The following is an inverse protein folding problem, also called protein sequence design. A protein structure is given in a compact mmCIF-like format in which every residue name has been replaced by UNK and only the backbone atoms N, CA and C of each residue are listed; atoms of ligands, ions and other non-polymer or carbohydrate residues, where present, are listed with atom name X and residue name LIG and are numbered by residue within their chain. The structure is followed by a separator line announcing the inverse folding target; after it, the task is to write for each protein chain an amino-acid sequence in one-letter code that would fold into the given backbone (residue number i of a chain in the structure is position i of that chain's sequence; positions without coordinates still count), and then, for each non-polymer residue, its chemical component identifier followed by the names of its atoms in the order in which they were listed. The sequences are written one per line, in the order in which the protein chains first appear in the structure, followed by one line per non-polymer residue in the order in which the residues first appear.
data_IF_202278790140
#
_entry.id   IF_202278790140
#
_cell.length_a   1.000
_cell.length_b   1.000
_cell.length_c   1.000
_cell.angle_alpha   90.00
_cell.angle_beta   90.00
_cell.angle_gamma   90.00
#
_symmetry.space_group_name_H-M   'P 1'
#
loop_
_entity.id
_entity.type
_entity.pdbx_description
1 polymer ?
#
# COMPACT_ATOMS: atom_id res chain seq x y z
N UNK A 1 63.38 -89.89 -36.61
CA UNK A 1 62.21 -89.61 -37.01
C UNK A 1 61.34 -88.08 -36.20
N UNK A 2 61.81 -88.43 -34.79
CA UNK A 2 61.24 -86.80 -34.27
C UNK A 2 61.33 -85.71 -33.92
N UNK A 3 62.57 -85.30 -35.37
CA UNK A 3 63.05 -84.27 -35.68
C UNK A 3 61.82 -83.66 -36.34
N UNK A 4 61.30 -84.34 -37.75
CA UNK A 4 60.23 -83.65 -38.12
C UNK A 4 58.50 -83.72 -37.58
N UNK A 5 58.82 -84.32 -36.31
CA UNK A 5 57.48 -84.21 -35.94
C UNK A 5 57.23 -82.96 -34.96
N UNK A 6 58.29 -82.41 -34.24
CA UNK A 6 58.67 -81.64 -33.66
C UNK A 6 58.75 -80.72 -34.96
N UNK A 7 58.91 -80.35 -35.60
CA UNK A 7 58.69 -79.49 -36.98
C UNK A 7 57.23 -78.97 -36.86
N UNK A 8 56.49 -80.19 -37.14
CA UNK A 8 55.04 -80.05 -37.42
C UNK A 8 54.45 -79.14 -36.18
N UNK A 9 54.54 -79.84 -35.31
CA UNK A 9 53.92 -79.22 -33.81
C UNK A 9 54.44 -78.00 -33.82
N UNK A 10 55.66 -77.46 -33.60
CA UNK A 10 55.87 -76.09 -33.59
C UNK A 10 55.40 -75.18 -35.23
N UNK A 11 55.19 -75.73 -36.48
CA UNK A 11 54.44 -75.27 -36.98
C UNK A 11 52.68 -74.90 -37.06
N UNK A 12 52.35 -76.31 -36.02
CA UNK A 12 51.11 -75.82 -35.59
C UNK A 12 50.74 -74.90 -34.58
N UNK A 13 51.80 -74.62 -33.86
CA UNK A 13 52.15 -73.79 -32.12
C UNK A 13 52.25 -72.41 -32.50
N UNK A 14 53.05 -72.15 -33.54
CA UNK A 14 53.28 -70.71 -34.42
C UNK A 14 52.07 -69.82 -34.46
N UNK A 15 50.85 -69.90 -35.05
CA UNK A 15 49.60 -69.54 -34.86
C UNK A 15 48.93 -69.44 -33.71
N UNK A 16 48.64 -70.30 -33.15
CA UNK A 16 48.07 -70.30 -31.75
C UNK A 16 49.29 -69.19 -31.05
N UNK A 17 50.05 -68.81 -31.01
CA UNK A 17 51.21 -68.12 -30.08
C UNK A 17 50.75 -66.49 -30.40
N UNK A 18 51.11 -66.63 -32.37
CA UNK A 18 50.49 -65.32 -32.53
C UNK A 18 48.96 -64.93 -32.13
N UNK A 19 48.22 -65.33 -32.17
CA UNK A 19 46.73 -64.96 -31.77
C UNK A 19 46.95 -65.03 -30.13
N UNK A 20 47.69 -65.31 -29.28
CA UNK A 20 47.68 -65.25 -27.80
C UNK A 20 48.20 -63.56 -27.63
N UNK A 21 49.33 -63.60 -28.48
CA UNK A 21 49.96 -62.17 -28.56
C UNK A 21 49.28 -61.27 -28.71
N UNK A 22 48.21 -61.95 -30.21
CA UNK A 22 47.43 -60.06 -30.55
C UNK A 22 46.09 -60.30 -29.26
N UNK A 23 45.56 -61.04 -28.78
CA UNK A 23 44.72 -61.17 -27.73
C UNK A 23 44.94 -60.65 -26.94
N UNK A 24 46.55 -61.06 -25.99
CA UNK A 24 47.04 -60.13 -24.96
C UNK A 24 46.96 -58.34 -25.06
N UNK A 25 47.85 -58.25 -26.66
CA UNK A 25 47.98 -56.91 -26.83
C UNK A 25 46.72 -56.03 -26.54
N UNK A 26 45.66 -56.94 -27.50
CA UNK A 26 44.28 -55.97 -27.16
C UNK A 26 43.73 -55.77 -25.89
N UNK A 27 43.84 -56.87 -24.83
CA UNK A 27 43.39 -56.44 -23.33
C UNK A 27 44.21 -55.90 -22.67
N UNK A 28 45.40 -55.64 -22.89
CA UNK A 28 45.95 -54.40 -22.47
C UNK A 28 45.84 -53.13 -23.24
N UNK A 29 45.61 -53.15 -23.62
CA UNK A 29 44.93 -51.62 -24.22
C UNK A 29 43.39 -51.41 -23.57
N UNK A 30 42.59 -52.55 -23.66
CA UNK A 30 41.26 -52.08 -22.99
C UNK A 30 41.75 -51.60 -21.97
N UNK A 31 42.66 -52.70 -21.15
CA UNK A 31 42.52 -52.92 -19.59
C UNK A 31 43.16 -51.07 -19.42
N UNK A 32 44.32 -50.63 -20.06
CA UNK A 32 44.55 -49.14 -19.71
C UNK A 32 44.00 -47.87 -20.17
N UNK A 33 43.00 -48.32 -21.21
CA UNK A 33 41.78 -47.19 -21.06
C UNK A 33 40.47 -47.75 -20.87
N UNK A 34 40.47 -48.32 -19.97
CA UNK A 34 39.78 -48.45 -18.88
C UNK A 34 39.99 -48.24 -17.40
N UNK A 35 41.17 -48.33 -17.17
CA UNK A 35 41.63 -47.27 -16.34
C UNK A 35 41.41 -45.58 -16.27
N UNK A 36 42.44 -45.48 -17.19
CA UNK A 36 42.42 -43.92 -17.57
C UNK A 36 40.99 -43.29 -17.44
N UNK A 37 39.65 -43.98 -18.68
CA UNK A 37 38.51 -43.61 -18.41
C UNK A 37 37.59 -43.70 -16.80
N UNK A 38 38.16 -44.37 -15.80
CA UNK A 38 37.81 -45.02 -14.29
C UNK A 38 38.43 -43.36 -13.60
N UNK A 39 39.98 -42.94 -13.70
CA UNK A 39 40.43 -42.02 -13.37
C UNK A 39 39.73 -40.87 -13.69
N UNK A 40 39.30 -40.42 -14.70
CA UNK A 40 38.51 -39.32 -15.78
C UNK A 40 37.37 -39.72 -14.49
N UNK A 41 36.59 -40.61 -14.59
CA UNK A 41 35.27 -40.72 -14.31
C UNK A 41 35.13 -40.32 -12.65
N UNK A 42 35.64 -40.68 -11.38
CA UNK A 42 36.13 -40.59 -10.35
C UNK A 42 37.11 -38.92 -10.29
N UNK A 43 37.57 -38.41 -10.94
CA UNK A 43 38.03 -36.70 -10.79
C UNK A 43 37.14 -36.00 -11.19
N UNK A 44 35.99 -36.38 -12.40
CA UNK A 44 34.70 -35.69 -12.90
C UNK A 44 33.62 -35.45 -11.57
N UNK A 45 33.29 -36.81 -10.76
CA UNK A 45 32.38 -37.07 -9.62
C UNK A 45 32.72 -36.27 -9.11
N UNK A 46 34.40 -36.08 -8.12
CA UNK A 46 34.78 -35.01 -6.91
C UNK A 46 34.62 -34.04 -7.57
N UNK A 47 34.60 -33.42 -8.34
CA UNK A 47 34.49 -31.90 -8.83
C UNK A 47 32.98 -31.92 -9.01
N UNK A 48 32.01 -32.84 -9.36
CA UNK A 48 30.56 -32.41 -9.53
C UNK A 48 30.13 -32.20 -7.97
N UNK A 49 30.59 -33.41 -6.70
CA UNK A 49 30.54 -32.94 -5.71
C UNK A 49 30.98 -31.52 -4.81
N UNK A 50 31.74 -30.93 -5.09
CA UNK A 50 32.16 -29.75 -4.98
C UNK A 50 31.40 -29.15 -5.32
N UNK A 51 30.85 -28.60 -6.51
CA UNK A 51 30.14 -27.99 -7.21
C UNK A 51 28.91 -28.11 -6.22
N UNK A 52 28.31 -29.37 -6.31
CA UNK A 52 26.87 -29.02 -5.27
C UNK A 52 26.64 -28.92 -4.41
N UNK A 53 27.91 -29.06 -3.48
CA UNK A 53 28.08 -28.67 -2.21
C UNK A 53 28.22 -26.87 -2.07
N UNK A 54 28.56 -26.58 -2.86
CA UNK A 54 29.02 -24.88 -2.88
C UNK A 54 27.88 -23.90 -3.29
N UNK A 55 27.12 -25.00 -4.22
CA UNK A 55 25.44 -24.76 -4.67
C UNK A 55 24.80 -24.35 -3.39
N UNK A 56 24.72 -25.23 -2.90
CA UNK A 56 23.81 -26.18 -1.47
C UNK A 56 24.18 -25.04 -0.65
N UNK A 57 25.93 -24.78 0.14
CA UNK A 57 25.91 -23.50 0.95
C UNK A 57 25.48 -22.09 0.80
N UNK A 58 26.04 -21.95 -0.82
CA UNK A 58 25.42 -20.64 -0.74
C UNK A 58 23.98 -19.91 -1.19
N UNK A 59 22.92 -21.34 -1.34
CA UNK A 59 21.74 -21.40 -1.37
C UNK A 59 21.01 -21.11 0.00
N UNK A 60 22.05 -21.52 1.04
CA UNK A 60 21.38 -21.25 2.25
C UNK A 60 22.00 -20.51 3.25
N UNK A 61 22.76 -19.50 2.72
CA UNK A 61 23.58 -18.62 2.82
C UNK A 61 22.41 -17.12 2.53
N UNK A 62 22.09 -17.21 1.12
CA UNK A 62 20.94 -16.83 0.50
C UNK A 62 19.61 -16.57 1.02
N UNK A 63 19.00 -17.69 1.77
CA UNK A 63 18.30 -17.99 2.06
C UNK A 63 18.01 -17.34 3.80
N UNK A 64 18.72 -17.31 4.15
CA UNK A 64 19.40 -16.95 5.91
C UNK A 64 19.09 -15.35 5.42
N UNK A 65 19.96 -14.91 4.96
CA UNK A 65 19.65 -13.23 4.40
C UNK A 65 18.77 -12.96 3.91
N UNK A 66 17.64 -13.01 3.35
CA UNK A 66 16.62 -12.67 2.72
C UNK A 66 15.56 -12.98 4.20
N UNK A 67 16.12 -14.10 4.46
CA UNK A 67 15.24 -14.31 6.17
C UNK A 67 15.36 -13.18 7.09
N UNK A 68 16.08 -12.53 7.33
CA UNK A 68 16.79 -11.30 8.20
C UNK A 68 16.07 -10.19 7.53
N UNK A 69 16.09 -10.51 6.24
CA UNK A 69 15.55 -8.99 5.41
C UNK A 69 14.32 -8.60 5.66
N UNK A 70 13.70 -10.25 5.26
CA UNK A 70 12.05 -9.98 5.68
C UNK A 70 11.88 -9.73 6.96
N UNK A 71 11.79 -10.17 8.11
CA UNK A 71 12.11 -9.96 9.25
C UNK A 71 11.96 -8.36 9.60
N UNK A 72 13.10 -7.61 9.30
CA UNK A 72 13.63 -6.69 9.36
C UNK A 72 12.31 -5.69 8.61
N UNK A 73 12.35 -5.93 7.19
CA UNK A 73 10.88 -5.54 7.13
C UNK A 73 9.54 -5.37 7.32
N UNK A 74 9.77 -6.55 8.19
CA UNK A 74 8.25 -6.67 8.82
C UNK A 74 7.97 -6.03 10.19
N UNK A 75 9.15 -5.16 11.16
CA UNK A 75 9.15 -4.66 11.76
C UNK A 75 8.83 -3.10 11.58
N UNK A 76 9.54 -2.60 10.40
CA UNK A 76 9.64 -1.49 9.97
C UNK A 76 8.52 -0.97 9.02
N UNK A 77 7.85 -1.85 8.24
CA UNK A 77 6.50 -1.62 7.60
C UNK A 77 5.17 -0.79 8.88
N UNK A 78 5.09 -1.61 10.24
CA UNK A 78 4.04 -1.11 11.24
C UNK A 78 4.14 -0.03 11.56
N UNK A 79 5.22 0.13 12.12
CA UNK A 79 5.72 1.75 12.35
C UNK A 79 5.38 2.37 11.80
N UNK A 80 5.58 2.67 10.04
CA UNK A 80 5.70 3.53 9.11
C UNK A 80 4.42 4.10 8.60
N UNK A 81 3.51 2.55 9.02
CA UNK A 81 2.10 2.82 8.70
C UNK A 81 1.40 3.19 9.62
N UNK A 82 1.88 3.45 11.23
CA UNK A 82 1.02 4.03 12.44
C UNK A 82 1.59 5.45 12.30
N UNK A 83 2.51 5.53 11.87
CA UNK A 83 3.27 7.27 12.11
C UNK A 83 2.56 7.77 10.52
N UNK A 84 2.20 6.97 9.48
CA UNK A 84 1.36 7.53 8.39
C UNK A 84 -0.07 7.81 8.56
N UNK A 85 -0.50 7.02 9.39
CA UNK A 85 -1.78 7.19 10.14
C UNK A 85 -2.12 8.48 10.90
N UNK A 86 -1.37 8.61 12.21
CA UNK A 86 -1.23 9.58 12.74
C UNK A 86 -0.99 11.13 11.86
N UNK A 87 -0.22 11.02 10.47
CA UNK A 87 0.03 12.00 10.07
C UNK A 87 -1.22 12.67 9.16
N UNK A 88 -1.96 11.50 8.55
CA UNK A 88 -3.53 11.50 7.79
C UNK A 88 -4.54 12.22 9.08
N UNK A 89 -4.39 11.70 10.54
CA UNK A 89 -6.17 12.29 11.26
C UNK A 89 -5.26 13.33 11.60
N UNK A 90 -4.17 13.97 11.92
CA UNK A 90 -3.74 15.79 12.28
C UNK A 90 -3.93 16.21 10.95
N UNK A 91 -3.73 15.89 9.90
CA UNK A 91 -3.90 16.81 8.60
C UNK A 91 -5.15 16.99 8.45
N UNK A 92 -6.43 15.87 8.74
CA UNK A 92 -7.56 15.73 8.37
C UNK A 92 -8.58 16.86 9.85
N UNK A 93 -7.59 16.79 10.93
CA UNK A 93 -8.19 17.53 11.96
C UNK A 93 -8.03 18.90 11.11
N UNK A 94 -6.71 19.50 11.33
CA UNK A 94 -5.98 20.65 10.69
C UNK A 94 -6.69 21.31 9.61
N UNK A 95 -7.14 20.59 8.25
CA UNK A 95 -8.20 20.84 7.40
C UNK A 95 -9.31 21.48 7.70
N UNK A 96 -9.89 20.49 8.37
CA UNK A 96 -11.13 20.84 9.25
C UNK A 96 -11.08 22.27 10.07
N UNK A 97 -10.40 22.53 10.77
CA UNK A 97 -10.10 23.91 11.15
C UNK A 97 -9.84 24.72 10.67
N UNK A 98 -9.06 24.51 9.99
CA UNK A 98 -8.70 25.77 8.93
C UNK A 98 -9.74 26.27 7.76
N UNK A 99 -11.25 25.23 7.07
CA UNK A 99 -12.29 25.38 6.39
C UNK A 99 -12.98 26.27 7.34
N UNK A 100 -13.10 25.81 8.84
CA UNK A 100 -14.11 27.07 9.98
C UNK A 100 -13.50 28.35 10.11
N UNK A 101 -12.41 28.44 10.30
CA UNK A 101 -11.84 30.06 10.48
C UNK A 101 -11.79 30.62 9.23
N UNK A 102 -11.86 29.61 7.90
CA UNK A 102 -11.50 30.79 6.90
C UNK A 102 -13.17 31.01 6.63
N UNK A 103 -14.22 29.92 6.78
CA UNK A 103 -15.51 30.37 6.83
C UNK A 103 -16.06 31.77 7.76
N UNK A 104 -15.82 31.45 8.96
CA UNK A 104 -16.23 32.69 9.74
C UNK A 104 -15.81 33.81 9.65
N UNK A 105 -13.83 33.93 9.51
CA UNK A 105 -13.73 34.82 9.08
C UNK A 105 -14.44 35.80 7.97
N UNK A 106 -14.37 35.64 6.46
CA UNK A 106 -14.68 35.52 5.64
C UNK A 106 -16.56 36.33 5.99
N UNK A 107 -17.38 35.68 6.60
CA UNK A 107 -18.70 36.04 7.00
C UNK A 107 -18.20 37.28 8.26
N UNK A 108 -17.55 37.19 8.83
CA UNK A 108 -17.43 38.37 9.97
C UNK A 108 -17.19 39.48 9.49
N UNK A 109 -16.21 39.75 8.31
CA UNK A 109 -16.11 40.35 6.95
C UNK A 109 -17.16 41.40 6.73
N UNK A 110 -18.41 40.74 5.69
CA UNK A 110 -19.08 40.78 5.48
C UNK A 110 -20.39 41.44 6.27
N UNK A 111 -20.01 40.86 7.43
CA UNK A 111 -21.24 41.65 8.58
C UNK A 111 -20.28 43.01 8.91
N UNK A 112 -19.23 42.77 9.03
CA UNK A 112 -18.35 44.37 9.02
C UNK A 112 -18.52 45.41 8.25
N UNK A 113 -18.50 44.99 6.81
CA UNK A 113 -18.47 45.55 5.66
C UNK A 113 -19.87 45.76 5.53
N UNK A 114 -20.79 45.26 6.30
CA UNK A 114 -22.26 45.98 5.99
C UNK A 114 -22.67 45.35 4.49
N UNK A 115 -22.40 44.16 3.74
CA UNK A 115 -22.40 43.35 2.53
C UNK A 115 -23.98 42.80 2.83
N UNK A 116 -24.04 41.96 4.04
CA UNK A 116 -25.32 41.62 4.12
C UNK A 116 -25.37 41.31 5.64
N UNK A 117 -27.13 41.92 5.70
CA UNK A 117 -27.42 42.32 6.71
C UNK A 117 -27.67 41.23 7.73
N UNK A 118 -28.00 41.70 9.60
CA UNK A 118 -28.81 40.47 9.64
C UNK A 118 -27.70 38.91 10.23
N UNK A 119 -26.26 39.38 10.19
CA UNK A 119 -25.57 38.36 10.78
C UNK A 119 -25.29 38.85 12.02
N UNK A 120 -25.61 37.62 13.11
CA UNK A 120 -25.05 37.82 14.41
C UNK A 120 -23.89 37.55 14.29
N UNK A 121 -23.14 36.09 14.66
CA UNK A 121 -22.19 35.70 14.71
C UNK A 121 -22.41 33.99 14.88
N UNK A 122 -21.32 33.91 15.29
CA UNK A 122 -21.20 32.12 15.57
C UNK A 122 -22.33 31.77 16.83
N UNK A 123 -22.86 30.83 17.15
CA UNK A 123 -23.75 30.54 18.69
C UNK A 123 -22.91 30.67 19.57
N UNK A 124 -21.97 29.62 19.50
CA UNK A 124 -20.96 30.34 20.78
C UNK A 124 -20.36 31.47 21.39
N UNK A 125 -20.26 32.36 20.32
CA UNK A 125 -19.92 33.89 21.00
C UNK A 125 -21.11 34.50 21.10
N UNK A 126 -21.97 33.76 21.26
CA UNK A 126 -23.54 34.68 21.81
C UNK A 126 -24.17 34.20 22.85
N UNK A 127 -23.27 33.51 24.11
CA UNK A 127 -23.71 33.06 25.16
C UNK A 127 -22.23 32.94 25.58
N UNK A 128 -22.52 33.38 27.37
CA UNK A 128 -21.17 32.84 28.21
C UNK A 128 -21.78 31.77 29.19
N UNK A 129 -21.26 30.49 29.23
CA UNK A 129 -21.14 29.63 30.31
C UNK A 129 -19.90 29.55 31.44
N UNK A 130 -20.70 29.13 32.42
CA UNK A 130 -19.39 29.02 33.45
C UNK A 130 -18.60 28.00 32.81
N UNK A 131 -17.28 28.19 33.49
CA UNK A 131 -15.89 27.38 33.11
C UNK A 131 -15.76 26.08 33.54
N UNK A 132 -16.80 25.35 34.60
CA UNK A 132 -16.97 23.93 34.98
C UNK A 132 -17.91 23.56 34.00
N UNK A 133 -18.70 24.09 33.31
CA UNK A 133 -19.44 23.01 32.58
C UNK A 133 -19.11 23.33 31.09
N UNK A 134 -17.81 23.89 30.34
CA UNK A 134 -17.64 24.65 28.77
C UNK A 134 -17.70 23.35 28.39
N UNK A 135 -16.57 22.46 28.57
CA UNK A 135 -16.19 21.03 28.16
C UNK A 135 -17.36 20.35 28.04
N UNK A 136 -17.99 20.07 28.95
CA UNK A 136 -19.15 19.63 28.86
C UNK A 136 -20.14 19.49 27.73
N UNK A 137 -20.92 21.34 27.65
CA UNK A 137 -21.70 21.57 26.58
C UNK A 137 -20.52 21.29 24.87
N UNK A 138 -19.58 21.55 25.06
CA UNK A 138 -18.86 22.04 23.32
C UNK A 138 -18.63 19.97 23.12
N UNK A 139 -18.23 19.54 24.25
CA UNK A 139 -19.06 17.80 23.72
C UNK A 139 -19.94 17.62 23.31
N UNK A 140 -20.99 18.22 23.81
CA UNK A 140 -22.15 17.45 24.08
C UNK A 140 -23.05 18.07 22.78
N UNK A 141 -22.77 19.43 22.44
CA UNK A 141 -23.44 19.96 21.42
C UNK A 141 -22.40 20.26 19.86
N UNK A 142 -22.60 19.80 19.01
CA UNK A 142 -21.63 20.91 17.87
C UNK A 142 -22.59 21.85 17.61
N UNK A 143 -23.51 22.07 17.84
CA UNK A 143 -24.74 23.37 17.10
C UNK A 143 -23.92 24.57 17.33
N UNK A 144 -23.19 24.29 18.52
CA UNK A 144 -22.74 25.70 19.14
C UNK A 144 -21.88 26.38 18.08
N UNK A 145 -20.92 25.83 16.86
CA UNK A 145 -20.66 26.31 16.25
C UNK A 145 -21.77 26.79 14.61
N UNK A 146 -22.67 27.02 14.71
CA UNK A 146 -23.61 26.92 13.81
C UNK A 146 -23.62 29.03 13.46
N UNK A 147 -23.60 29.25 12.63
CA UNK A 147 -23.73 30.96 12.28
C UNK A 147 -25.19 31.31 12.37
N UNK A 148 -25.88 31.92 13.50
CA UNK A 148 -26.85 33.00 13.66
C UNK A 148 -27.28 33.89 12.86
N UNK A 149 -28.42 34.30 11.80
CA UNK A 149 -29.03 34.85 10.80
C UNK A 149 -30.19 35.25 11.13
N UNK A 150 -30.94 36.15 11.01
CA UNK A 150 -32.25 36.93 11.23
C UNK A 150 -33.07 36.41 10.17
N UNK A 151 -32.61 36.30 8.84
CA UNK A 151 -33.82 36.01 7.97
C UNK A 151 -32.94 35.04 7.04
N UNK A 152 -34.05 34.22 6.48
CA UNK A 152 -34.02 33.01 5.36
C UNK A 152 -32.82 33.81 4.23
N UNK A 153 -33.20 35.16 3.44
CA UNK A 153 -32.99 35.89 2.46
C UNK A 153 -31.55 36.02 3.25
N UNK A 154 -30.77 36.68 4.31
CA UNK A 154 -29.78 36.54 4.42
C UNK A 154 -28.80 35.08 4.52
N UNK A 155 -29.65 34.26 5.00
CA UNK A 155 -28.93 33.05 4.76
C UNK A 155 -28.18 32.62 3.70
N UNK A 156 -29.11 32.45 2.39
CA UNK A 156 -29.07 32.16 1.31
C UNK A 156 -27.92 33.41 0.58
N UNK A 157 -28.03 34.84 0.84
CA UNK A 157 -26.47 35.57 0.58
C UNK A 157 -25.10 35.04 0.91
N UNK A 158 -25.13 34.82 2.30
CA UNK A 158 -23.75 34.08 2.70
C UNK A 158 -23.63 33.08 2.25
N UNK A 159 -24.49 31.77 1.72
CA UNK A 159 -24.02 30.78 0.56
C UNK A 159 -23.50 31.20 -0.25
N UNK A 160 -24.67 32.25 -1.24
CA UNK A 160 -23.71 32.70 -2.37
C UNK A 160 -22.13 33.09 -2.28
N UNK A 161 -22.02 34.10 -1.27
CA UNK A 161 -20.57 34.53 -0.86
C UNK A 161 -19.49 33.32 -0.59
N UNK A 162 -19.85 32.49 0.11
CA UNK A 162 -18.65 31.61 0.52
C UNK A 162 -18.78 30.60 -0.92
N UNK A 163 -19.61 30.28 -1.54
CA UNK A 163 -19.74 29.87 -3.08
C UNK A 163 -18.59 30.55 -3.82
N UNK A 164 -18.91 31.52 -4.35
CA UNK A 164 -18.30 32.76 -5.18
C UNK A 164 -16.99 33.27 -4.56
N UNK A 165 -16.30 32.41 -3.29
CA UNK A 165 -14.93 32.77 -2.73
C UNK A 165 -14.59 31.79 -2.43
N UNK A 166 -15.20 30.41 -2.81
CA UNK A 166 -15.09 28.98 -2.36
C UNK A 166 -14.39 28.31 -1.15
N UNK A 167 -15.21 29.37 -0.13
CA UNK A 167 -14.56 28.73 1.28
C UNK A 167 -14.95 27.95 2.13
N UNK A 168 -15.92 26.80 1.54
CA UNK A 168 -16.24 25.69 2.21
C UNK A 168 -18.08 25.90 2.29
N UNK A 169 -17.91 24.78 3.21
CA UNK A 169 -19.14 25.08 3.73
C UNK A 169 -19.79 25.40 4.93
N UNK A 170 -20.79 26.05 5.57
CA UNK A 170 -21.34 26.68 6.54
C UNK A 170 -22.76 26.27 7.10
N UNK A 171 -22.88 25.71 8.11
CA UNK A 171 -23.86 25.88 8.73
C UNK A 171 -25.09 26.86 9.58
N UNK A 172 -26.73 27.19 9.46
CA UNK A 172 -26.42 28.45 9.75
C UNK A 172 -28.42 27.96 10.58
N UNK A 173 -28.06 28.80 11.48
CA UNK A 173 -29.38 28.79 12.23
C UNK A 173 -30.30 30.41 12.18
N UNK A 174 -31.39 29.72 11.88
CA UNK A 174 -32.26 31.05 11.32
C UNK A 174 -33.30 31.64 12.27
N UNK A 175 -33.36 33.28 13.24
CA UNK A 175 -33.89 33.02 13.86
C UNK A 175 -35.37 33.07 13.52
N UNK A 176 -35.82 34.28 12.50
CA UNK A 176 -36.81 34.03 12.30
C UNK A 176 -37.61 32.70 11.71
N UNK A 177 -37.06 31.60 11.86
CA UNK A 177 -38.12 30.24 11.39
C UNK A 177 -37.69 29.39 12.76
N UNK A 178 -36.87 29.56 13.47
CA UNK A 178 -36.77 28.94 14.76
C UNK A 178 -37.44 29.04 15.56
N UNK A 179 -38.38 30.17 15.67
CA UNK A 179 -39.73 30.10 16.66
C UNK A 179 -40.89 29.29 15.86
N UNK A 180 -40.67 28.78 14.95
CA UNK A 180 -41.62 27.70 14.03
C UNK A 180 -41.23 26.13 14.13
N UNK A 181 -39.89 26.40 14.55
CA UNK A 181 -39.46 24.54 14.87
C UNK A 181 -40.12 24.08 16.29
N UNK A 182 -40.34 25.10 16.81
CA UNK A 182 -40.69 24.42 18.73
C UNK A 182 -41.86 23.80 18.41
N UNK A 183 -42.88 24.34 17.29
CA UNK A 183 -44.57 23.71 17.05
C UNK A 183 -44.55 22.60 16.15
N UNK A 184 -43.43 21.58 15.58
CA UNK A 184 -43.88 20.96 14.74
C UNK A 184 -42.63 19.92 14.85
N UNK A 185 -43.09 18.77 14.73
CA UNK A 185 -41.46 17.47 15.00
C UNK A 185 -40.62 17.71 13.72
N UNK A 186 -39.60 17.39 14.39
CA UNK A 186 -37.85 17.12 13.50
C UNK A 186 -37.81 16.51 12.64
N UNK A 187 -39.38 16.16 10.99
CA UNK A 187 -39.05 15.29 9.71
C UNK A 187 -38.97 16.02 8.72
N UNK A 188 -38.76 17.34 8.87
CA UNK A 188 -38.93 17.81 7.40
C UNK A 188 -38.35 18.89 7.03
N UNK A 189 -37.18 19.35 7.69
CA UNK A 189 -35.92 20.73 7.40
C UNK A 189 -35.05 20.40 6.57
N UNK A 190 -34.48 18.82 6.46
CA UNK A 190 -33.19 18.89 6.22
C UNK A 190 -33.17 18.43 4.30
N UNK A 191 -34.23 18.54 3.87
CA UNK A 191 -34.50 17.56 2.57
C UNK A 191 -34.65 18.85 1.88
N UNK A 192 -35.11 20.08 1.74
CA UNK A 192 -35.01 21.43 0.74
C UNK A 192 -33.73 22.73 0.72
N UNK A 193 -32.35 21.48 0.26
CA UNK A 193 -31.69 22.33 -0.41
C UNK A 193 -31.70 21.63 -1.88
N UNK A 194 -32.38 20.50 -1.86
CA UNK A 194 -32.05 19.25 -3.29
C UNK A 194 -33.03 20.10 -4.49
N UNK A 195 -33.81 20.91 -4.73
CA UNK A 195 -34.55 21.42 -5.24
C UNK A 195 -35.27 22.39 -5.38
N UNK A 196 -33.70 23.34 -6.29
CA UNK A 196 -33.88 24.27 -7.15
C UNK A 196 -33.21 24.60 -7.99
N UNK A 197 -32.32 23.49 -8.57
CA UNK A 197 -31.84 24.53 -9.78
C UNK A 197 -32.09 22.89 -10.94
N UNK A 198 -33.66 23.18 -11.68
CA UNK A 198 -33.44 22.46 -13.05
C UNK A 198 -32.66 23.14 -13.89
N UNK A 199 -31.01 22.96 -14.12
CA UNK A 199 -30.85 23.23 -15.44
C UNK A 199 -30.30 22.00 -16.24
N UNK A 200 -31.17 21.82 -17.27
CA UNK A 200 -31.27 20.93 -18.42
C UNK A 200 -29.57 20.85 -18.97
N UNK A 201 -28.64 19.60 -18.85
CA UNK A 201 -28.33 19.20 -19.62
C UNK A 201 -27.63 17.51 -19.96
N UNK A 202 -28.95 17.25 -21.17
CA UNK A 202 -28.68 16.00 -21.66
C UNK A 202 -27.33 16.01 -22.52
N UNK A 203 -26.45 15.27 -21.79
CA UNK A 203 -25.28 15.48 -22.25
C UNK A 203 -24.47 13.83 -22.24
N UNK A 204 -24.79 13.13 -23.29
CA UNK A 204 -24.50 11.64 -23.17
C UNK A 204 -23.19 11.55 -23.23
N UNK A 205 -22.61 10.76 -22.30
CA UNK A 205 -21.03 10.30 -21.91
C UNK A 205 -21.44 8.98 -21.92
N UNK A 206 -21.03 8.09 -22.44
CA UNK A 206 -20.62 6.32 -22.42
C UNK A 206 -21.83 5.30 -23.16
#
# INVERSE_FOLDING_TARGET
MFRGELAKVRAELEPWEKLLIEHNGKLEVTSTERKLLNEKLEAACAAYDDAQKKIKLEAVETCKLEQEFLKEQEKLIPLEQAARQKVTELVSVMESEKSQGSVLKALLQAKDSNIIEGIYGRMGDLGAIDAKYDVAISTACPGLDYIVVETPAAAQACVELLRSKNLGVATFMILSLALVSFFLPLESIIVTVLQTVGLICTGTCA
#
